data_IF_416780679217
#
_entry.id   IF_416780679217
#
_cell.length_a   1.000
_cell.length_b   1.000
_cell.length_c   1.000
_cell.angle_alpha   90.00
_cell.angle_beta   90.00
_cell.angle_gamma   90.00
#
_symmetry.space_group_name_H-M   'P 1'
#
loop_
_entity.id
_entity.type
_entity.pdbx_description
1 polymer ?
#
# COMPACT_ATOMS: atom_id res chain seq x y z
N UNK A 1 43.66 -19.33 -1.11
CA UNK A 1 43.38 -18.48 -2.19
C UNK A 1 42.11 -18.63 -2.95
N UNK A 2 41.79 -19.46 -2.82
CA UNK A 2 40.27 -19.89 -3.75
C UNK A 2 39.07 -19.33 -2.99
N UNK A 3 39.13 -19.46 -1.37
CA UNK A 3 37.44 -18.73 -0.78
C UNK A 3 37.12 -17.68 -0.98
N UNK A 4 38.30 -16.30 -1.76
CA UNK A 4 37.61 -15.45 -1.20
C UNK A 4 37.75 -14.56 -2.79
N UNK A 5 38.03 -15.44 -3.88
CA UNK A 5 37.58 -15.54 -4.85
C UNK A 5 36.17 -15.53 -5.18
N UNK A 6 35.77 -16.85 -4.79
CA UNK A 6 34.20 -17.28 -4.34
C UNK A 6 33.26 -16.63 -4.18
N UNK A 7 33.62 -15.37 -3.07
CA UNK A 7 33.25 -14.82 -2.54
C UNK A 7 32.63 -13.84 -2.68
N UNK A 8 33.52 -13.10 -3.55
CA UNK A 8 33.34 -12.19 -4.37
C UNK A 8 32.71 -11.69 -5.78
N UNK A 9 32.65 -13.49 -5.85
CA UNK A 9 31.83 -13.94 -7.38
C UNK A 9 30.31 -14.08 -6.91
N UNK A 10 29.93 -14.34 -5.95
CA UNK A 10 28.90 -15.03 -5.22
C UNK A 10 28.29 -13.63 -4.86
N UNK A 11 28.78 -12.31 -4.24
CA UNK A 11 28.01 -11.03 -3.93
C UNK A 11 28.46 -10.53 -5.40
N UNK A 12 28.58 -10.50 -6.35
CA UNK A 12 28.67 -9.63 -7.63
C UNK A 12 27.47 -10.23 -8.24
N UNK A 13 27.14 -11.37 -8.52
CA UNK A 13 26.03 -12.31 -8.90
C UNK A 13 24.80 -11.88 -7.97
N UNK A 14 24.95 -11.78 -6.91
CA UNK A 14 23.81 -11.43 -6.24
C UNK A 14 23.43 -9.81 -5.99
N UNK A 15 24.24 -9.15 -6.66
CA UNK A 15 24.31 -7.48 -7.22
C UNK A 15 23.78 -7.64 -7.97
N UNK A 16 24.37 -8.16 -9.24
CA UNK A 16 23.56 -8.34 -10.62
C UNK A 16 22.34 -8.75 -10.75
N UNK A 17 21.83 -9.67 -10.19
CA UNK A 17 20.22 -10.27 -9.86
C UNK A 17 19.70 -9.51 -9.23
N UNK A 18 20.06 -8.73 -7.84
CA UNK A 18 19.34 -7.57 -7.79
C UNK A 18 19.05 -6.12 -8.51
N UNK A 19 19.73 -6.09 -9.22
CA UNK A 19 20.23 -5.20 -10.05
C UNK A 19 19.07 -5.24 -11.30
N UNK A 20 18.84 -6.20 -11.90
CA UNK A 20 18.60 -7.25 -12.95
C UNK A 20 16.80 -7.31 -12.47
N UNK A 21 16.37 -7.82 -11.39
CA UNK A 21 15.24 -8.01 -11.04
C UNK A 21 14.58 -6.43 -11.09
N UNK A 22 15.09 -5.42 -10.43
CA UNK A 22 14.68 -4.05 -10.51
C UNK A 22 14.62 -3.47 -11.53
N UNK A 23 15.10 -3.72 -12.73
CA UNK A 23 14.59 -3.47 -14.54
C UNK A 23 13.83 -4.41 -14.73
N UNK A 24 14.07 -5.39 -14.44
CA UNK A 24 12.45 -6.24 -15.46
C UNK A 24 11.16 -6.10 -14.91
N UNK A 25 11.12 -5.51 -13.74
CA UNK A 25 9.16 -4.99 -13.28
C UNK A 25 8.90 -3.96 -13.95
N UNK A 26 9.68 -2.95 -14.49
CA UNK A 26 9.21 -2.03 -15.42
C UNK A 26 9.26 -2.43 -16.90
N UNK A 27 9.64 -3.41 -16.90
CA UNK A 27 9.18 -4.42 -18.54
C UNK A 27 7.88 -5.42 -17.78
N UNK A 28 8.11 -5.91 -17.10
CA UNK A 28 6.65 -6.89 -16.61
C UNK A 28 5.77 -5.51 -16.50
N UNK A 29 5.34 -4.58 -15.63
CA UNK A 29 4.26 -3.81 -15.74
C UNK A 29 4.17 -3.04 -16.72
N UNK A 30 3.10 -2.93 -17.23
CA UNK A 30 2.00 -2.55 -18.14
C UNK A 30 2.41 -0.92 -18.08
N UNK A 31 2.52 0.11 -18.98
CA UNK A 31 2.62 1.45 -18.28
C UNK A 31 0.97 1.68 -18.55
N UNK A 32 -0.06 2.19 -17.58
CA UNK A 32 -1.51 2.46 -18.39
C UNK A 32 -1.76 3.73 -17.25
N UNK A 33 -2.81 4.53 -18.21
CA UNK A 33 -3.29 5.76 -17.81
C UNK A 33 -4.64 5.19 -17.43
N UNK A 34 -5.48 5.50 -16.73
CA UNK A 34 -7.16 5.68 -16.36
C UNK A 34 -7.49 7.32 -16.35
N UNK A 35 -8.87 7.58 -17.06
CA UNK A 35 -8.95 8.88 -17.01
C UNK A 35 -10.87 8.17 -16.14
N UNK A 36 -9.91 8.93 -15.18
CA UNK A 36 -11.30 8.49 -13.42
C UNK A 36 -11.50 10.26 -12.99
N UNK A 37 -12.73 10.15 -13.22
CA UNK A 37 -13.89 11.98 -12.72
C UNK A 37 -12.88 13.01 -13.48
N UNK A 38 -12.85 13.03 -15.03
CA UNK A 38 -11.62 13.91 -15.74
C UNK A 38 -10.67 14.13 -15.28
N UNK A 39 -9.76 13.39 -14.33
CA UNK A 39 -8.56 13.24 -13.93
C UNK A 39 -7.82 12.19 -14.49
N UNK A 40 -6.33 12.36 -15.14
CA UNK A 40 -5.86 11.10 -15.27
C UNK A 40 -4.45 10.66 -14.14
N UNK A 41 -5.25 9.50 -13.72
CA UNK A 41 -4.44 8.54 -13.00
C UNK A 41 -3.40 7.53 -13.29
N UNK A 42 -1.90 7.93 -13.30
CA UNK A 42 -0.88 7.06 -14.61
C UNK A 42 -0.52 5.75 -13.01
N UNK A 43 -0.43 4.89 -13.69
CA UNK A 43 -0.38 3.45 -12.95
C UNK A 43 0.09 2.34 -13.54
N UNK A 44 0.90 0.83 -13.02
CA UNK A 44 1.58 0.02 -13.33
C UNK A 44 0.39 -0.79 -13.14
N UNK A 45 0.81 -2.05 -13.86
CA UNK A 45 -0.03 -3.32 -13.92
C UNK A 45 0.64 -4.49 -14.72
N UNK A 46 0.39 -5.30 -13.69
CA UNK A 46 0.26 -6.47 -14.42
C UNK A 46 -0.76 -7.65 -14.10
N UNK A 47 -1.06 -8.42 -14.59
CA UNK A 47 -1.74 -9.82 -14.39
C UNK A 47 -0.56 -11.11 -14.18
N UNK A 48 -0.77 -11.34 -12.56
CA UNK A 48 -0.23 -12.94 -12.56
C UNK A 48 -0.94 -13.86 -12.71
N UNK A 49 -0.22 -14.82 -13.24
CA UNK A 49 -0.88 -16.53 -13.64
C UNK A 49 -1.99 -16.49 -14.43
N UNK A 50 -1.79 -15.40 -15.61
CA UNK A 50 -2.77 -15.22 -16.46
C UNK A 50 -3.37 -16.55 -17.78
N UNK A 51 -2.96 -18.00 -17.00
CA UNK A 51 -3.24 -19.20 -17.53
C UNK A 51 -4.37 -19.61 -16.55
N UNK A 52 -4.97 -19.08 -15.50
CA UNK A 52 -5.57 -19.46 -14.28
C UNK A 52 -6.58 -19.38 -14.98
N UNK A 53 -7.64 -20.54 -14.71
CA UNK A 53 -9.04 -20.44 -15.39
C UNK A 53 -9.92 -19.32 -14.10
N UNK A 54 -9.63 -19.62 -12.59
CA UNK A 54 -10.21 -18.63 -11.74
C UNK A 54 -10.65 -16.95 -12.22
N UNK A 55 -11.42 -16.58 -11.60
CA UNK A 55 -12.04 -15.06 -11.51
C UNK A 55 -10.44 -14.55 -10.68
N UNK A 56 -9.84 -13.62 -11.40
CA UNK A 56 -8.75 -12.65 -10.56
C UNK A 56 -9.18 -11.61 -9.50
N UNK A 57 -8.17 -11.81 -8.17
CA UNK A 57 -8.61 -11.18 -7.64
C UNK A 57 -7.89 -9.71 -7.75
N UNK A 58 -7.79 -8.33 -7.15
CA UNK A 58 -7.37 -7.33 -7.12
C UNK A 58 -6.56 -6.88 -5.98
N UNK A 59 -5.12 -6.37 -6.19
CA UNK A 59 -4.19 -6.10 -5.61
C UNK A 59 -3.82 -4.40 -5.54
N UNK A 60 -3.63 -3.67 -5.18
CA UNK A 60 -3.12 -2.49 -5.55
C UNK A 60 -2.26 -2.01 -4.06
N UNK A 61 -1.25 -1.81 -4.85
CA UNK A 61 -0.23 -0.81 -3.87
C UNK A 61 0.00 0.83 -3.54
N UNK A 62 -0.08 1.11 -3.24
CA UNK A 62 0.23 3.03 -2.43
C UNK A 62 1.09 2.88 -2.08
N UNK A 63 1.90 3.69 -2.71
CA UNK A 63 3.54 4.13 -2.67
C UNK A 63 3.94 5.41 -1.55
N UNK A 64 4.75 5.31 -0.87
CA UNK A 64 5.12 6.37 -0.10
C UNK A 64 5.87 7.61 -0.81
N UNK A 65 6.15 8.67 0.13
CA UNK A 65 6.28 10.14 -0.50
C UNK A 65 7.58 9.66 -1.46
N UNK A 66 8.43 9.13 -1.53
CA UNK A 66 9.25 9.15 -2.66
C UNK A 66 9.22 8.21 -3.94
N UNK A 67 7.90 7.73 -4.16
CA UNK A 67 7.26 7.37 -4.94
C UNK A 67 6.33 8.39 -5.91
N UNK A 68 6.43 9.36 -5.25
CA UNK A 68 5.43 10.36 -5.46
C UNK A 68 5.74 10.85 -7.06
N UNK A 69 4.78 11.42 -8.19
CA UNK A 69 5.47 11.88 -9.48
C UNK A 69 4.45 11.65 -10.33
N UNK A 70 5.13 11.95 -12.06
CA UNK A 70 4.40 12.05 -12.70
C UNK A 70 5.00 11.41 -14.33
N UNK A 71 5.91 10.39 -13.57
CA UNK A 71 6.70 9.51 -15.05
C UNK A 71 5.86 8.19 -14.85
N UNK A 72 5.67 7.73 -14.18
CA UNK A 72 4.85 5.71 -14.00
C UNK A 72 6.04 4.92 -13.27
N UNK A 73 6.77 5.54 -12.95
CA UNK A 73 8.14 4.80 -12.54
C UNK A 73 8.70 4.99 -11.42
N UNK A 74 8.84 6.11 -10.49
CA UNK A 74 9.10 6.13 -9.59
C UNK A 74 8.38 5.08 -7.94
N UNK A 75 7.18 4.87 -8.22
CA UNK A 75 6.49 3.87 -7.53
C UNK A 75 7.16 2.33 -7.76
N UNK A 76 7.68 1.96 -8.46
CA UNK A 76 8.17 0.63 -8.83
C UNK A 76 9.19 0.88 -8.22
N UNK A 77 9.99 1.50 -7.73
CA UNK A 77 11.41 1.31 -6.99
C UNK A 77 11.54 1.18 -5.50
N UNK A 78 10.17 0.95 -5.05
CA UNK A 78 9.92 0.13 -3.62
C UNK A 78 9.89 -1.42 -3.59
N UNK A 79 11.12 -1.79 -2.80
CA UNK A 79 11.09 -3.27 -2.45
C UNK A 79 9.45 -4.09 -2.41
N UNK A 80 9.01 -3.46 -1.88
CA UNK A 80 7.23 -3.57 -1.95
C UNK A 80 6.87 -3.96 -3.06
N UNK A 81 6.85 -3.32 -4.15
CA UNK A 81 6.07 -3.92 -5.16
C UNK A 81 6.84 -5.40 -5.71
N UNK A 82 8.19 -5.48 -5.62
CA UNK A 82 9.02 -6.52 -6.08
C UNK A 82 8.16 -7.99 -5.38
N UNK A 83 7.96 -7.41 -3.73
CA UNK A 83 8.03 -8.76 -3.08
C UNK A 83 6.46 -8.85 -3.14
N UNK A 84 5.45 -8.28 -3.36
CA UNK A 84 4.01 -8.48 -3.33
C UNK A 84 4.23 -9.06 -4.76
N UNK A 85 4.55 -9.15 -6.33
CA UNK A 85 4.66 -9.69 -7.07
C UNK A 85 5.66 -11.37 -7.10
N UNK A 86 6.60 -11.23 -6.58
CA UNK A 86 7.17 -12.40 -6.38
C UNK A 86 6.54 -13.81 -5.53
N UNK A 87 5.38 -12.91 -4.42
CA UNK A 87 4.42 -13.76 -3.72
C UNK A 87 3.56 -14.17 -4.28
N UNK A 88 2.86 -13.47 -5.45
CA UNK A 88 1.59 -13.83 -6.14
C UNK A 88 2.18 -14.92 -7.31
N UNK A 89 2.95 -14.50 -7.52
CA UNK A 89 3.98 -15.52 -8.54
C UNK A 89 4.00 -16.53 -8.34
N UNK A 90 4.80 -16.59 -7.24
CA UNK A 90 5.73 -17.95 -5.88
C UNK A 90 4.10 -18.99 -6.18
N UNK A 91 2.91 -18.23 -5.79
CA UNK A 91 2.12 -19.35 -5.46
C UNK A 91 0.84 -19.34 -6.31
N UNK A 92 0.92 -18.86 -7.33
CA UNK A 92 0.27 -18.72 -8.52
C UNK A 92 -1.08 -18.57 -8.45
N UNK A 93 -1.12 -17.18 -7.58
CA UNK A 93 -1.96 -16.63 -7.34
C UNK A 93 -2.61 -15.55 -8.98
N UNK A 94 -3.67 -15.98 -9.18
CA UNK A 94 -4.11 -15.05 -10.39
C UNK A 94 -4.65 -13.79 -9.89
N UNK A 95 -4.29 -12.25 -9.92
CA UNK A 95 -4.12 -11.52 -9.51
C UNK A 95 -3.74 -10.51 -10.73
N UNK A 96 -4.69 -9.29 -10.87
CA UNK A 96 -4.27 -7.82 -11.26
C UNK A 96 -4.02 -6.94 -10.40
N UNK A 97 -2.61 -7.04 -10.34
CA UNK A 97 -1.71 -6.21 -9.45
C UNK A 97 -1.19 -4.90 -10.05
N UNK A 98 -1.98 -4.24 -9.14
CA UNK A 98 -1.72 -2.28 -9.67
C UNK A 98 -0.70 -1.27 -8.86
N UNK A 99 -0.17 -0.57 -9.30
CA UNK A 99 0.52 0.21 -8.70
C UNK A 99 0.63 1.77 -8.93
N UNK A 100 -0.36 2.15 -8.56
CA UNK A 100 -0.64 3.61 -9.10
C UNK A 100 0.22 4.77 -8.71
N UNK A 101 0.39 5.69 -9.21
CA UNK A 101 1.63 6.45 -8.77
C UNK A 101 0.62 8.26 -8.63
N UNK A 102 0.80 8.45 -7.23
CA UNK A 102 0.25 9.89 -6.77
C UNK A 102 1.52 10.86 -7.46
N UNK A 103 0.43 12.13 -7.81
CA UNK A 103 1.16 12.99 -8.16
C UNK A 103 2.41 14.05 -6.88
N UNK A 104 3.52 14.32 -7.30
CA UNK A 104 4.08 14.99 -6.06
C UNK A 104 3.69 16.18 -5.40
N UNK A 105 2.89 16.81 -5.87
CA UNK A 105 1.74 18.10 -5.13
C UNK A 105 0.70 17.72 -4.48
N UNK A 106 -0.08 16.07 -4.85
CA UNK A 106 -1.07 15.73 -3.98
C UNK A 106 -0.45 14.39 -2.83
N UNK A 107 -1.49 14.03 -2.40
CA UNK A 107 -1.21 13.13 -1.50
C UNK A 107 -2.41 11.82 -1.56
N UNK A 108 -2.22 10.63 -1.00
CA UNK A 108 -3.23 9.71 -0.92
C UNK A 108 -4.89 10.72 -0.23
N UNK A 109 -4.47 10.67 0.79
CA UNK A 109 -5.53 11.08 1.75
C UNK A 109 -5.77 13.04 1.54
N UNK A 110 -4.97 13.58 0.37
CA UNK A 110 -5.25 15.16 0.91
C UNK A 110 -4.72 15.91 1.75
N UNK A 111 -3.76 15.39 2.78
CA UNK A 111 -2.59 15.77 3.31
C UNK A 111 -1.82 16.34 2.78
N UNK A 112 -1.18 17.90 2.57
CA UNK A 112 -0.56 18.02 1.85
C UNK A 112 1.58 17.33 2.07
N UNK A 113 2.07 16.77 1.50
CA UNK A 113 3.36 16.72 2.15
C UNK A 113 4.15 17.71 2.65
N UNK A 114 4.46 16.95 3.75
CA UNK A 114 5.38 18.08 4.37
C UNK A 114 7.02 18.57 3.32
N UNK A 115 6.25 19.89 3.14
CA UNK A 115 7.42 20.57 2.54
C UNK A 115 9.04 20.81 3.40
N UNK A 116 9.92 19.80 2.99
CA UNK A 116 11.25 20.32 3.31
C UNK A 116 11.79 21.85 3.54
N UNK A 117 10.76 22.80 4.22
CA UNK A 117 11.52 24.20 4.56
C UNK A 117 12.91 24.32 4.10
N UNK A 118 13.22 24.83 2.81
CA UNK A 118 15.11 25.04 2.71
C UNK A 118 15.09 26.24 3.93
N UNK A 119 14.51 26.51 4.62
CA UNK A 119 15.36 27.25 5.85
C UNK A 119 15.55 26.83 7.13
N UNK A 120 16.29 26.90 8.05
CA UNK A 120 16.71 25.98 8.90
C UNK A 120 15.72 25.77 10.49
N UNK A 121 16.05 25.28 11.02
CA UNK A 121 15.30 24.58 12.21
C UNK A 121 14.64 25.64 12.46
N UNK A 122 13.47 25.83 12.50
CA UNK A 122 12.81 26.70 13.94
C UNK A 122 13.68 27.52 15.10
N UNK A 123 13.70 28.58 15.42
CA UNK A 123 14.54 28.51 16.61
C UNK A 123 13.42 27.87 17.90
N UNK A 124 14.19 27.65 19.18
CA UNK A 124 13.07 27.32 19.96
C UNK A 124 12.43 28.09 20.46
N UNK A 125 10.96 27.80 20.66
CA UNK A 125 9.78 28.79 20.75
C UNK A 125 8.88 29.37 19.61
N UNK A 126 9.23 29.17 18.38
CA UNK A 126 8.39 29.17 17.30
C UNK A 126 7.45 27.90 17.12
N UNK A 127 6.41 27.72 17.72
CA UNK A 127 5.77 26.78 17.62
C UNK A 127 4.15 27.61 16.69
N UNK A 128 4.40 27.57 15.14
CA UNK A 128 3.80 28.26 14.52
C UNK A 128 2.80 26.95 14.19
N UNK A 129 1.13 27.54 14.15
CA UNK A 129 0.61 26.45 14.43
C UNK A 129 0.37 25.71 12.79
N UNK A 130 0.84 24.55 13.07
CA UNK A 130 0.81 23.64 11.89
C UNK A 130 -0.56 23.76 11.26
N UNK A 131 -0.95 24.20 10.67
CA UNK A 131 -2.45 24.39 9.88
C UNK A 131 -1.72 23.69 8.45
N UNK A 132 -2.58 22.73 9.08
CA UNK A 132 -1.93 20.97 7.88
C UNK A 132 -2.54 21.45 7.03
N UNK A 133 -2.02 21.88 5.41
CA UNK A 133 -2.13 22.25 4.33
C UNK A 133 -2.74 21.22 3.15
N UNK A 134 -3.84 21.22 2.76
CA UNK A 134 -4.48 20.77 2.15
C UNK A 134 -4.02 20.49 0.81
N UNK A 135 -3.95 19.20 0.47
CA UNK A 135 -3.78 19.08 -1.17
C UNK A 135 -5.10 18.30 -2.24
N UNK A 136 -4.97 17.82 -3.14
CA UNK A 136 -5.90 17.05 -3.88
C UNK A 136 -5.66 15.72 -3.15
N UNK A 137 -7.02 14.66 -2.74
CA UNK A 137 -7.01 13.49 -2.42
C UNK A 137 -6.71 12.92 -3.39
N UNK A 138 -6.02 11.45 -3.60
CA UNK A 138 -5.98 10.63 -4.47
C UNK A 138 -7.04 9.17 -4.05
N UNK A 139 -7.26 8.74 -3.14
CA UNK A 139 -7.99 7.95 -2.72
C UNK A 139 -8.95 7.90 -3.56
N UNK A 140 -9.90 8.80 -3.81
CA UNK A 140 -11.39 8.46 -4.34
C UNK A 140 -10.94 8.03 -6.11
N UNK A 141 -9.68 8.23 -6.70
CA UNK A 141 -9.31 7.82 -8.20
C UNK A 141 -8.90 6.19 -8.04
N UNK A 142 -8.50 6.39 -6.28
CA UNK A 142 -7.67 4.21 -6.40
C UNK A 142 -9.26 3.42 -6.22
N UNK A 143 -10.49 4.34 -5.56
CA UNK A 143 -11.42 3.47 -5.88
C UNK A 143 -11.91 3.22 -6.95
N UNK A 144 -12.09 4.39 -7.65
CA UNK A 144 -12.82 4.54 -8.80
C UNK A 144 -11.96 3.69 -10.06
N UNK A 145 -10.63 3.75 -9.67
CA UNK A 145 -9.45 2.64 -10.54
C UNK A 145 -10.09 0.53 -10.35
N UNK A 146 -10.80 0.98 -9.16
CA UNK A 146 -10.72 -0.83 -8.34
C UNK A 146 -12.06 -1.12 -9.17
N UNK A 147 -13.31 0.13 -9.15
CA UNK A 147 -14.43 -0.57 -9.94
C UNK A 147 -14.12 -0.81 -11.43
N UNK A 148 -13.44 0.08 -11.69
CA UNK A 148 -13.27 -0.07 -13.49
C UNK A 148 -12.74 -1.50 -13.38
N UNK A 149 -11.72 -2.44 -12.51
CA UNK A 149 -11.40 -3.55 -12.98
C UNK A 149 -12.54 -4.85 -12.45
N UNK A 150 -13.57 -4.51 -11.32
CA UNK A 150 -14.30 -4.74 -11.10
C UNK A 150 -15.51 -5.34 -12.41
N UNK A 151 -15.69 -4.09 -13.05
CA UNK A 151 -16.66 -4.09 -14.37
C UNK A 151 -15.95 -4.22 -15.43
N UNK A 152 -14.80 -3.94 -16.03
CA UNK A 152 -13.95 -3.89 -17.04
C UNK A 152 -13.54 -5.44 -17.15
N UNK A 153 -12.65 -6.04 -16.10
CA UNK A 153 -11.90 -7.55 -16.23
C UNK A 153 -12.66 -8.63 -15.48
N UNK A 154 -13.74 -8.29 -14.89
CA UNK A 154 -14.17 -9.54 -14.07
C UNK A 154 -13.64 -9.97 -12.69
N UNK A 155 -12.94 -8.85 -11.96
CA UNK A 155 -12.24 -8.88 -10.92
C UNK A 155 -13.72 -9.48 -9.73
N UNK A 156 -13.15 -10.45 -8.92
CA UNK A 156 -13.64 -10.64 -7.89
C UNK A 156 -13.82 -9.37 -7.19
N UNK A 157 -15.02 -8.50 -6.71
CA UNK A 157 -15.53 -8.04 -6.13
C UNK A 157 -15.62 -8.56 -5.13
N UNK A 158 -15.34 -9.58 -4.10
CA UNK A 158 -15.06 -9.76 -2.29
C UNK A 158 -13.45 -9.89 -2.89
N UNK A 159 -12.62 -10.09 -3.16
CA UNK A 159 -11.49 -10.17 -3.16
C UNK A 159 -10.15 -8.52 -4.01
N UNK A 160 -11.08 -8.26 -3.14
CA UNK A 160 -9.75 -6.75 -3.33
C UNK A 160 -9.02 -6.15 -1.89
N UNK A 161 -7.37 -6.26 -2.59
CA UNK A 161 -6.79 -6.08 -1.95
C UNK A 161 -6.08 -4.45 -1.70
N UNK A 162 -5.89 -3.86 -0.51
CA UNK A 162 -4.66 -2.89 -0.60
C UNK A 162 -3.81 -2.77 0.63
N UNK A 163 -2.77 -2.22 -0.22
CA UNK A 163 -1.29 -2.52 0.54
C UNK A 163 -0.74 -1.22 0.60
N UNK A 164 -0.23 -0.36 1.85
CA UNK A 164 0.38 0.55 1.06
C UNK A 164 1.65 0.93 2.27
N UNK A 165 2.90 1.88 2.63
CA UNK A 165 3.72 2.35 3.15
C UNK A 165 3.81 3.73 3.11
N UNK A 166 4.33 4.32 4.54
CA UNK A 166 4.41 5.64 5.23
C UNK A 166 2.72 6.22 4.04
N UNK A 167 3.32 7.15 4.00
CA UNK A 167 2.17 8.14 2.81
C UNK A 167 1.26 6.91 2.30
N UNK A 168 1.43 6.10 1.81
CA UNK A 168 0.34 5.04 1.13
C UNK A 168 0.37 4.19 2.11
N UNK A 169 0.69 3.84 3.27
CA UNK A 169 0.16 3.45 4.77
C UNK A 169 -0.88 4.25 5.31
N UNK A 170 -0.36 5.49 5.31
CA UNK A 170 -1.90 6.92 5.27
C UNK A 170 -2.81 6.88 5.08
N UNK A 171 -2.89 6.64 3.06
CA UNK A 171 -3.66 6.32 2.19
C UNK A 171 -4.58 5.60 2.36
N UNK A 172 -4.34 4.27 2.66
CA UNK A 172 -4.97 3.13 3.45
C UNK A 172 -5.84 3.54 4.22
N UNK A 173 -5.34 3.86 5.68
CA UNK A 173 -6.16 3.97 6.30
C UNK A 173 -7.65 5.24 6.02
N UNK A 174 -7.28 5.91 5.64
CA UNK A 174 -8.31 7.02 5.30
C UNK A 174 -9.30 6.47 4.00
N UNK A 175 -8.35 5.32 3.04
CA UNK A 175 -9.17 5.32 2.05
C UNK A 175 -9.96 3.46 2.76
N UNK A 176 -9.52 3.57 3.51
CA UNK A 176 -10.99 2.25 4.37
C UNK A 176 -11.81 2.89 5.11
N UNK A 177 -11.50 4.03 5.75
CA UNK A 177 -12.46 5.12 6.74
C UNK A 177 -13.35 5.56 5.21
N UNK A 178 -13.34 5.76 4.40
CA UNK A 178 -14.04 6.85 3.38
C UNK A 178 -14.58 5.50 2.51
N UNK A 179 -14.51 4.10 3.03
CA UNK A 179 -14.91 3.18 2.10
C UNK A 179 -15.40 1.95 3.11
N UNK A 180 -15.72 2.24 3.58
CA UNK A 180 -16.14 1.08 4.51
C UNK A 180 -16.67 0.01 3.86
N UNK A 181 -16.03 -1.29 4.42
CA UNK A 181 -16.72 -3.07 3.86
C UNK A 181 -16.23 -2.88 1.91
N UNK A 182 -15.35 -2.23 1.60
CA UNK A 182 -15.63 -1.82 0.02
C UNK A 182 -13.87 -3.31 -0.40
N UNK A 183 -13.13 -3.17 0.98
CA UNK A 183 -11.67 -4.07 0.73
C UNK A 183 -12.06 -5.46 1.45
N UNK A 184 -11.15 -6.63 0.88
CA UNK A 184 -11.21 -8.02 1.39
C UNK A 184 -10.56 -7.89 3.13
N UNK A 185 -9.16 -7.11 2.55
CA UNK A 185 -7.95 -6.94 3.86
C UNK A 185 -7.05 -5.83 3.43
N UNK A 186 -6.62 -5.39 4.53
CA UNK A 186 -5.63 -4.54 4.21
C UNK A 186 -4.24 -4.48 4.77
N UNK A 187 -2.89 -4.16 4.31
CA UNK A 187 -1.66 -3.95 4.82
C UNK A 187 -1.14 -2.40 4.75
N UNK A 188 -0.86 -1.94 6.20
CA UNK A 188 -0.13 -0.67 6.06
C UNK A 188 1.02 -0.66 7.05
N UNK A 189 1.77 -0.64 6.66
CA UNK A 189 3.41 -0.16 6.87
C UNK A 189 3.77 1.11 7.04
N UNK A 190 4.49 0.94 8.37
CA UNK A 190 4.43 2.55 8.73
C UNK A 190 3.66 3.60 8.64
N UNK A 191 2.50 3.87 8.19
CA UNK A 191 1.00 4.81 7.97
C UNK A 191 0.62 4.98 9.02
N UNK A 192 0.68 6.33 9.67
CA UNK A 192 -0.18 6.99 10.63
C UNK A 192 -1.63 7.67 10.28
N UNK A 193 -2.62 7.52 10.92
CA UNK A 193 -3.74 7.33 11.22
C UNK A 193 -4.16 8.80 12.20
N UNK A 194 -4.56 9.75 11.81
CA UNK A 194 -5.04 10.86 12.76
C UNK A 194 -6.08 11.37 12.50
N UNK A 195 -7.24 10.69 12.31
CA UNK A 195 -8.62 10.85 12.37
C UNK A 195 -9.18 10.11 13.94
N UNK A 196 -10.13 10.80 14.56
CA UNK A 196 -10.87 9.76 15.73
C UNK A 196 -12.11 9.03 15.37
N UNK A 197 -12.34 8.93 13.78
CA UNK A 197 -13.27 8.16 13.08
C UNK A 197 -12.82 6.73 12.92
N UNK A 198 -12.98 5.84 13.97
CA UNK A 198 -12.68 4.25 14.01
C UNK A 198 -13.60 3.26 13.66
N UNK A 199 -15.11 3.43 13.91
CA UNK A 199 -16.24 2.71 13.40
C UNK A 199 -15.79 2.07 11.99
N UNK A 200 -15.64 2.98 11.07
CA UNK A 200 -15.41 2.54 9.38
C UNK A 200 -14.70 1.55 9.74
N UNK A 201 -13.41 1.57 9.95
CA UNK A 201 -12.22 0.70 10.15
C UNK A 201 -12.58 -0.70 10.81
N UNK A 202 -13.38 -0.67 11.32
CA UNK A 202 -13.78 -2.27 12.18
C UNK A 202 -14.62 -2.90 10.31
N UNK A 203 -14.75 -2.10 9.46
CA UNK A 203 -15.28 -3.18 9.04
C UNK A 203 -14.59 -4.05 7.67
N UNK A 204 -13.11 -3.57 7.87
CA UNK A 204 -12.42 -4.89 6.87
C UNK A 204 -11.17 -4.91 7.98
N UNK A 205 -10.21 -6.43 7.63
CA UNK A 205 -9.38 -6.83 8.26
C UNK A 205 -8.03 -6.12 7.81
N UNK A 206 -7.43 -5.73 9.32
CA UNK A 206 -6.02 -4.75 9.13
C UNK A 206 -4.52 -5.68 9.52
N UNK A 207 -3.79 -5.60 8.44
CA UNK A 207 -2.68 -6.06 9.05
C UNK A 207 -1.50 -4.61 9.22
N UNK A 208 -1.04 -4.29 10.18
CA UNK A 208 -0.33 -3.04 10.70
C UNK A 208 1.11 -3.49 11.19
N UNK A 209 2.38 -3.13 10.16
CA UNK A 209 3.49 -3.03 10.71
C UNK A 209 4.16 -1.67 11.10
N UNK A 210 4.96 -1.70 12.10
CA UNK A 210 5.82 -0.22 12.60
C UNK A 210 7.21 -0.44 13.18
N UNK A 211 8.34 0.03 12.42
CA UNK A 211 9.34 -0.02 13.22
C UNK A 211 9.47 0.22 14.60
N UNK A 212 10.39 -0.41 15.62
CA UNK A 212 10.35 -0.03 16.87
C UNK A 212 11.21 1.45 16.92
N UNK A 213 12.09 1.58 16.37
CA UNK A 213 12.58 2.85 16.73
C UNK A 213 11.81 4.09 15.35
N UNK A 214 10.43 3.64 15.33
CA UNK A 214 9.77 5.50 14.79
C UNK A 214 9.41 5.87 16.38
N UNK A 215 9.16 6.83 15.80
CA UNK A 215 8.10 7.82 16.68
C UNK A 215 6.97 7.64 16.17
N UNK A 216 5.69 7.68 17.88
CA UNK A 216 4.14 8.10 17.53
C UNK A 216 4.09 6.44 17.48
N UNK A 217 4.59 5.34 17.71
CA UNK A 217 4.23 3.80 17.57
C UNK A 217 3.11 3.72 18.37
N UNK A 218 3.25 4.00 19.49
CA UNK A 218 1.82 3.88 20.45
C UNK A 218 0.77 4.31 20.13
N UNK A 219 0.53 5.36 19.07
CA UNK A 219 -0.63 5.94 18.67
C UNK A 219 -1.56 5.25 18.19
N UNK A 220 -0.59 4.39 16.87
CA UNK A 220 -1.37 3.53 16.51
C UNK A 220 -1.23 1.90 17.13
N UNK A 221 -0.75 1.86 17.90
CA UNK A 221 -1.30 0.48 18.32
C UNK A 221 -2.15 0.69 19.49
N UNK A 222 -2.46 1.88 19.71
CA UNK A 222 -3.79 2.09 20.28
C UNK A 222 -5.18 2.10 19.71
N UNK A 223 -4.74 2.63 18.23
CA UNK A 223 -5.84 2.44 17.20
C UNK A 223 -6.29 1.12 16.67
N UNK A 224 -4.71 0.33 16.89
CA UNK A 224 -5.24 -1.32 16.70
C UNK A 224 -6.02 -1.97 17.94
N UNK A 225 -5.95 -1.74 18.89
CA UNK A 225 -7.00 -1.95 20.25
C UNK A 225 -7.93 -1.49 20.06
N UNK A 226 -7.95 -0.31 19.88
CA UNK A 226 -9.84 0.50 19.87
C UNK A 226 -10.62 0.33 18.84
N UNK A 227 -10.21 -0.52 17.16
CA UNK A 227 -10.28 -0.99 16.53
C UNK A 227 -11.18 -2.98 16.72
N UNK A 228 -10.32 -3.17 17.48
CA UNK A 228 -10.69 -4.42 18.04
C UNK A 228 -11.72 -4.35 18.97
N UNK A 229 -11.45 -3.36 19.69
CA UNK A 229 -12.39 -3.54 20.99
C UNK A 229 -13.60 -3.05 20.36
N UNK A 230 -13.81 -2.34 19.13
CA UNK A 230 -15.49 -1.71 18.31
C UNK A 230 -15.79 -3.55 17.36
N UNK A 231 -14.88 -4.41 17.73
CA UNK A 231 -15.23 -5.88 16.93
C UNK A 231 -15.00 -5.67 15.43
N UNK A 232 -13.51 -5.20 14.76
CA UNK A 232 -13.05 -4.89 14.64
C UNK A 232 -11.99 -6.49 13.87
N UNK A 233 -11.05 -6.74 12.92
CA UNK A 233 -10.14 -7.38 13.00
C UNK A 233 -9.23 -7.03 12.57
N UNK A 234 -8.10 -6.35 13.24
CA UNK A 234 -6.48 -5.72 13.41
C UNK A 234 -5.25 -6.49 13.62
N UNK A 235 -4.44 -6.72 13.79
CA UNK A 235 -3.26 -6.82 13.64
C UNK A 235 -2.06 -6.44 13.98
N UNK A 236 -1.93 -5.95 15.11
CA UNK A 236 -0.31 -4.76 15.01
C UNK A 236 1.24 -5.43 15.01
N UNK A 237 2.00 -5.60 14.13
CA UNK A 237 3.47 -6.44 14.51
C UNK A 237 4.49 -4.97 14.67
N UNK A 238 5.35 -5.13 15.75
CA UNK A 238 6.64 -3.70 15.51
C UNK A 238 7.78 -4.92 15.25
N UNK A 239 8.46 -3.88 14.25
CA UNK A 239 9.70 -4.86 13.85
C UNK A 239 10.87 -3.96 14.40
N UNK A 240 11.30 -5.11 15.45
CA UNK A 240 12.45 -4.35 16.01
C UNK A 240 13.36 -4.20 15.42
N UNK A 241 14.21 -3.16 16.58
CA UNK A 241 15.41 -2.00 15.60
C UNK A 241 15.38 -1.70 14.45
N UNK A 242 14.16 -1.48 13.67
CA UNK A 242 14.03 -0.81 12.57
C UNK A 242 13.42 0.69 12.41
N UNK A 243 14.21 1.18 11.86
CA UNK A 243 13.49 2.57 11.80
C UNK A 243 12.54 2.43 10.42
N UNK A 244 12.25 4.31 10.17
CA UNK A 244 11.24 3.93 9.25
C UNK A 244 11.05 3.45 7.73
N UNK A 245 12.58 3.36 7.13
CA UNK A 245 12.72 3.41 5.88
C UNK A 245 13.04 1.89 5.63
N UNK A 246 13.75 0.59 6.66
CA UNK A 246 14.38 0.01 6.80
C UNK A 246 12.67 -0.56 7.51
N UNK A 247 11.82 -0.77 8.26
CA UNK A 247 10.63 -1.18 8.33
C UNK A 247 9.99 -1.01 7.30
N UNK A 248 9.57 -0.02 6.41
CA UNK A 248 8.81 -0.27 4.91
C UNK A 248 9.24 -0.77 4.14
N UNK A 249 10.33 -1.31 4.06
CA UNK A 249 11.06 -2.32 3.09
C UNK A 249 11.01 -3.69 3.33
N UNK A 250 11.36 -3.80 5.25
CA UNK A 250 10.80 -5.52 5.66
C UNK A 250 9.53 -5.70 5.72
N UNK A 251 7.92 -5.06 5.67
CA UNK A 251 6.73 -4.68 6.28
C UNK A 251 6.39 -6.44 5.04
N UNK A 252 6.67 -6.42 4.37
CA UNK A 252 5.97 -7.23 3.19
C UNK A 252 6.54 -8.75 2.76
N UNK A 253 6.24 -9.64 4.01
CA UNK A 253 6.87 -10.61 4.12
C UNK A 253 5.68 -11.74 3.55
N UNK A 254 5.84 -12.87 3.16
CA UNK A 254 5.14 -14.10 2.18
C UNK A 254 4.07 -14.30 3.32
N UNK A 255 4.47 -14.27 4.64
CA UNK A 255 3.36 -14.62 5.72
C UNK A 255 2.21 -13.34 6.13
N UNK A 256 2.64 -12.50 6.13
CA UNK A 256 1.69 -11.44 6.12
C UNK A 256 1.17 -10.98 4.66
N UNK A 257 1.20 -11.13 3.55
CA UNK A 257 0.77 -10.89 2.11
C UNK A 257 -0.31 -12.33 2.27
N UNK A 258 0.24 -13.38 2.65
CA UNK A 258 -0.88 -14.13 2.90
C UNK A 258 -1.97 -14.06 3.47
N UNK A 259 -1.52 -13.89 5.00
CA UNK A 259 -2.25 -12.99 5.74
C UNK A 259 -3.52 -12.23 5.63
N UNK A 260 -3.11 -10.90 4.61
CA UNK A 260 -3.78 -10.07 4.16
C UNK A 260 -4.92 -10.72 2.86
N UNK A 261 -4.21 -11.64 1.90
CA UNK A 261 -5.08 -12.40 0.55
C UNK A 261 -6.14 -13.76 1.25
N UNK A 262 -5.75 -14.14 2.50
CA UNK A 262 -6.77 -15.37 2.98
C UNK A 262 -7.86 -15.11 2.99
N UNK A 263 -8.26 -13.37 3.46
CA UNK A 263 -9.46 -12.77 3.43
C UNK A 263 -10.24 -12.86 2.46
N UNK A 264 -11.64 -12.97 2.57
CA UNK A 264 -12.81 -12.19 1.92
C UNK A 264 -13.90 -11.88 1.88
N UNK A 265 -13.96 -10.65 1.40
CA UNK A 265 -15.40 -9.88 2.00
C UNK A 265 -16.70 -10.20 1.72
N UNK A 266 -17.50 -10.28 3.15
CA UNK A 266 -18.43 -10.61 2.59
C UNK A 266 -19.34 -10.07 2.45
N UNK A 267 -20.27 -10.98 0.78
CA UNK A 267 -21.61 -10.33 -0.04
C UNK A 267 -22.44 -10.06 1.29
N UNK A 268 -22.95 -8.89 1.51
CA UNK A 268 -24.50 -8.68 1.83
C UNK A 268 -25.00 -8.58 1.02
N UNK A 269 -26.36 -9.76 1.08
CA UNK A 269 -27.31 -9.64 -0.09
C UNK A 269 -27.92 -8.62 0.83
N UNK A 270 -28.50 -7.54 0.30
CA UNK A 270 -30.16 -6.81 0.83
C UNK A 270 -31.10 -7.74 0.04
N UNK A 271 -31.51 -8.49 0.66
CA UNK A 271 -32.47 -8.96 1.12
C UNK A 271 -33.37 -7.91 1.02
N UNK A 272 -33.77 -7.00 -0.14
CA UNK A 272 -34.97 -6.09 -0.15
C UNK A 272 -36.31 -7.00 0.68
N UNK A 273 -36.56 -7.12 1.93
CA UNK A 273 -37.84 -7.59 2.11
C UNK A 273 -38.71 -6.52 2.33
N UNK A 274 -39.23 -6.58 0.92
CA UNK A 274 -40.81 -6.05 0.37
C UNK A 274 -42.11 -6.85 1.08
N UNK A 275 -42.17 -5.89 2.37
CA UNK A 275 -43.34 -6.12 3.15
C UNK A 275 -44.47 -4.96 2.80
#
# INVERSE_FOLDING_TARGET
>A
MYSLAIMVLITILLFETNAQAKSDLLQVFADKTAKLDGKKLKYREVLTAPEDTAQPILVIYLHGGSGGGGDNKKQMKVPAVGKIYDYLNANNVKAFFLVPQCPSNASWNGDAPRQRQRGGRPSPGERRPHEQQKCEAYNKYVKALADYYVSEFGVDSTRIYVFGSSMGGQGVWYLLADTPNYFAAAMVASGGYRSNIIMPLTKTPIMCTRGSQESRGDQVKHLIEDINLYGGNAVFQTLEGLDHHEATSAAFTPERIEWVLSHRRAVTNNVIDTL
#
